data_IF_971845086916
#
_entry.id   IF_971845086916
#
_cell.length_a   1.000
_cell.length_b   1.000
_cell.length_c   1.000
_cell.angle_alpha   90.00
_cell.angle_beta   90.00
_cell.angle_gamma   90.00
#
_symmetry.space_group_name_H-M   'P 1'
#
loop_
_entity.id
_entity.type
_entity.pdbx_description
1 polymer ?
#
# COMPACT_ATOMS: atom_id res chain seq x y z
N UNK A 1 5.67 -18.50 32.25
CA UNK A 1 4.75 -17.80 31.66
C UNK A 1 5.87 -16.26 30.62
N UNK A 2 5.58 -16.45 29.18
CA UNK A 2 6.01 -15.84 28.23
C UNK A 2 5.58 -14.35 28.63
N UNK A 3 7.00 -13.90 28.43
CA UNK A 3 6.39 -12.54 28.38
C UNK A 3 6.62 -11.90 26.93
N UNK A 4 4.99 -11.52 27.14
CA UNK A 4 4.43 -10.72 25.82
C UNK A 4 5.17 -9.32 25.20
N UNK A 5 6.21 -8.56 25.98
CA UNK A 5 6.82 -7.81 25.57
C UNK A 5 8.14 -7.99 24.73
N UNK A 6 8.32 -9.15 24.73
CA UNK A 6 9.64 -10.02 23.72
C UNK A 6 8.84 -10.28 23.24
N UNK A 7 8.05 -10.45 22.36
CA UNK A 7 7.31 -10.77 21.27
C UNK A 7 7.09 -9.43 20.46
N UNK A 8 6.96 -8.57 21.06
CA UNK A 8 6.43 -7.17 20.79
C UNK A 8 7.62 -6.23 20.05
N UNK A 9 8.53 -6.66 20.21
CA UNK A 9 9.70 -6.27 20.43
C UNK A 9 10.37 -5.53 18.74
N UNK A 10 10.81 -5.02 18.24
CA UNK A 10 10.61 -4.24 16.33
C UNK A 10 12.21 -5.49 16.03
N UNK A 11 11.84 -6.04 15.22
CA UNK A 11 12.98 -6.65 14.71
C UNK A 11 14.16 -5.63 14.55
N UNK A 12 15.47 -5.98 15.48
CA UNK A 12 17.17 -5.65 15.05
C UNK A 12 17.25 -5.04 14.03
N UNK A 13 18.29 -4.63 13.80
CA UNK A 13 18.52 -4.13 12.27
C UNK A 13 19.15 -5.44 11.24
N UNK A 14 20.14 -6.39 12.33
CA UNK A 14 20.69 -7.42 11.41
C UNK A 14 18.99 -8.63 10.89
N UNK A 15 18.10 -8.41 11.91
CA UNK A 15 17.27 -9.44 11.26
C UNK A 15 16.35 -8.59 10.06
N UNK A 16 16.05 -7.21 10.14
CA UNK A 16 15.74 -6.38 9.06
C UNK A 16 16.14 -6.77 8.40
N UNK A 17 17.88 -6.72 7.69
CA UNK A 17 18.77 -7.16 6.90
C UNK A 17 18.39 -8.34 6.17
N UNK A 18 18.12 -9.48 6.94
CA UNK A 18 18.02 -10.94 6.81
C UNK A 18 16.69 -10.75 5.81
N UNK A 19 15.49 -10.15 6.46
CA UNK A 19 14.22 -10.33 5.58
C UNK A 19 14.05 -9.79 4.68
N UNK A 20 14.77 -8.59 4.68
CA UNK A 20 14.96 -7.49 3.46
C UNK A 20 15.27 -8.82 2.36
N UNK A 21 16.43 -9.36 2.29
CA UNK A 21 17.77 -10.11 1.07
C UNK A 21 16.65 -11.15 0.95
N UNK A 22 15.79 -11.80 2.26
CA UNK A 22 14.90 -13.49 2.00
C UNK A 22 13.71 -12.75 1.22
N UNK A 23 12.84 -11.69 1.44
CA UNK A 23 11.61 -10.99 0.62
C UNK A 23 11.32 -10.08 -0.50
N UNK A 24 11.31 -10.48 -1.28
CA UNK A 24 11.40 -9.34 -2.75
C UNK A 24 10.64 -8.27 -2.75
N UNK A 25 9.27 -8.60 -2.03
CA UNK A 25 8.42 -7.06 -1.43
C UNK A 25 8.94 -6.20 -0.83
N UNK A 26 9.79 -5.85 -0.24
CA UNK A 26 10.57 -4.86 -0.43
C UNK A 26 10.92 -3.84 -1.08
N UNK A 27 11.73 -4.43 -2.66
CA UNK A 27 11.39 -4.10 -3.84
C UNK A 27 10.62 -3.43 -4.66
N UNK A 28 9.78 -4.08 -3.98
CA UNK A 28 8.18 -3.93 -5.02
C UNK A 28 7.56 -2.17 -4.41
N UNK A 29 8.06 -1.97 -3.03
CA UNK A 29 7.31 -0.65 -2.58
C UNK A 29 8.64 0.54 -2.76
N UNK A 30 8.37 1.15 -3.79
CA UNK A 30 9.41 2.60 -4.13
C UNK A 30 8.30 3.86 -3.80
N UNK A 31 8.78 4.79 -2.98
CA UNK A 31 8.55 6.04 -2.65
C UNK A 31 8.74 6.82 -4.37
N UNK A 32 7.70 7.28 -4.40
CA UNK A 32 7.55 8.26 -5.52
C UNK A 32 8.34 9.22 -5.42
N UNK A 33 9.64 9.43 -6.15
CA UNK A 33 10.86 10.63 -6.30
C UNK A 33 9.85 11.82 -6.95
N UNK A 34 9.73 12.71 -5.65
CA UNK A 34 9.15 14.43 -6.44
C UNK A 34 9.75 14.71 -7.28
N UNK A 35 11.22 14.66 -7.86
CA UNK A 35 11.84 14.81 -9.13
C UNK A 35 11.07 14.42 -10.55
N UNK A 36 10.08 13.53 -9.99
CA UNK A 36 9.58 12.73 -11.28
C UNK A 36 8.77 13.80 -11.99
N UNK A 37 8.34 15.03 -11.44
CA UNK A 37 7.49 15.94 -11.50
C UNK A 37 8.07 16.52 -12.60
N UNK A 38 8.90 16.77 -12.28
CA UNK A 38 9.88 17.80 -13.21
C UNK A 38 10.17 17.31 -14.75
N UNK A 39 10.05 15.76 -14.87
CA UNK A 39 10.34 14.80 -15.88
C UNK A 39 8.96 15.50 -17.04
N UNK A 40 7.90 15.61 -16.24
CA UNK A 40 6.43 15.85 -16.82
C UNK A 40 5.62 17.40 -17.20
N UNK A 41 6.78 18.15 -16.81
CA UNK A 41 6.73 19.88 -16.62
C UNK A 41 6.42 19.85 -18.05
N UNK A 42 4.90 20.66 -18.08
CA UNK A 42 4.40 21.42 -19.50
C UNK A 42 3.60 19.98 -20.43
N UNK A 43 3.65 18.90 -20.06
CA UNK A 43 2.60 17.70 -20.51
C UNK A 43 1.65 17.52 -20.16
N UNK A 44 1.39 17.24 -18.54
CA UNK A 44 0.00 17.41 -17.75
C UNK A 44 -0.29 18.10 -17.32
N UNK A 45 1.06 18.54 -16.28
CA UNK A 45 0.40 20.00 -15.21
C UNK A 45 0.71 21.08 -15.54
N UNK A 46 -0.31 21.32 -16.75
CA UNK A 46 -0.30 22.45 -17.63
C UNK A 46 -0.83 23.82 -16.42
N UNK A 47 -1.63 23.61 -15.55
CA UNK A 47 -2.17 24.37 -14.12
C UNK A 47 -1.38 24.44 -13.24
N UNK A 48 -0.46 25.60 -12.56
CA UNK A 48 0.39 25.60 -11.55
C UNK A 48 -0.49 25.25 -10.34
N UNK A 49 -1.75 25.13 -10.37
CA UNK A 49 -2.77 24.87 -8.76
C UNK A 49 -2.75 23.77 -8.64
N UNK A 50 -2.37 22.66 -9.90
CA UNK A 50 -2.47 21.41 -9.60
C UNK A 50 -1.17 20.37 -9.20
N UNK A 51 -0.51 21.20 -9.88
CA UNK A 51 1.22 20.84 -8.85
C UNK A 51 1.47 20.77 -7.37
N UNK A 52 1.00 21.54 -6.26
CA UNK A 52 1.07 22.08 -5.59
C UNK A 52 0.47 20.83 -4.81
N UNK A 53 -0.78 20.56 -4.88
CA UNK A 53 -1.71 19.55 -4.79
C UNK A 53 -1.13 17.77 -4.89
N UNK A 54 -0.97 17.59 -6.63
CA UNK A 54 0.28 16.32 -6.83
C UNK A 54 1.10 16.18 -5.71
N UNK A 55 1.84 17.51 -5.43
CA UNK A 55 3.13 16.60 -4.16
C UNK A 55 2.60 16.38 -3.41
N UNK A 56 1.30 17.18 -2.86
CA UNK A 56 1.05 16.73 -1.23
C UNK A 56 0.55 15.39 -1.24
N UNK A 57 -0.02 14.78 -2.66
CA UNK A 57 -0.83 13.48 -2.32
C UNK A 57 0.36 12.29 -2.54
N UNK A 58 1.79 12.78 -3.17
CA UNK A 58 2.65 12.23 -3.45
C UNK A 58 3.72 12.23 -1.81
N UNK A 59 3.71 12.97 -0.80
CA UNK A 59 4.19 12.90 0.18
C UNK A 59 3.40 12.38 0.80
N UNK A 60 2.06 11.97 1.23
CA UNK A 60 1.34 11.10 1.50
C UNK A 60 1.54 9.73 1.65
N UNK A 61 1.32 9.65 0.34
CA UNK A 61 1.81 8.11 0.06
C UNK A 61 3.09 7.87 -0.01
N UNK A 62 4.00 8.48 0.08
CA UNK A 62 5.16 7.90 0.26
C UNK A 62 5.20 7.72 1.97
N UNK A 63 4.51 8.60 2.93
CA UNK A 63 4.31 8.53 4.28
C UNK A 63 3.80 7.23 4.72
N UNK A 64 2.81 6.78 4.20
CA UNK A 64 2.12 5.45 4.28
C UNK A 64 3.09 4.61 4.26
N UNK A 65 3.56 4.44 3.12
CA UNK A 65 4.47 3.38 2.26
C UNK A 65 5.50 2.98 3.37
N UNK A 66 6.36 4.47 4.49
CA UNK A 66 7.37 4.26 4.84
C UNK A 66 6.44 3.82 6.53
N UNK A 67 5.45 4.21 6.92
CA UNK A 67 4.84 3.83 8.04
C UNK A 67 4.43 2.35 7.78
N UNK A 68 4.22 1.63 6.87
CA UNK A 68 3.95 0.45 6.40
C UNK A 68 5.39 -0.53 6.59
N UNK A 69 6.45 -0.24 6.36
CA UNK A 69 7.15 -0.91 6.72
C UNK A 69 7.29 -1.55 7.97
N UNK A 70 6.89 -0.63 9.08
CA UNK A 70 7.06 -1.37 10.30
C UNK A 70 6.23 -2.36 10.69
N UNK A 71 5.03 -2.35 10.68
CA UNK A 71 4.37 -3.71 10.78
C UNK A 71 4.55 -5.12 9.94
N UNK A 72 4.88 -4.85 8.54
CA UNK A 72 5.66 -5.39 7.63
C UNK A 72 6.49 -6.56 8.20
N UNK A 73 7.76 -5.30 8.56
CA UNK A 73 8.61 -6.28 9.37
C UNK A 73 8.35 -6.80 10.54
N UNK A 74 7.44 -7.10 11.47
CA UNK A 74 7.12 -7.32 12.70
C UNK A 74 5.84 -8.52 11.86
N UNK A 75 5.25 -8.49 11.04
CA UNK A 75 4.35 -9.26 10.48
C UNK A 75 5.52 -10.96 9.90
N UNK A 76 6.41 -10.74 9.14
CA UNK A 76 7.19 -11.38 8.71
C UNK A 76 8.28 -11.85 9.96
N UNK A 77 9.03 -11.05 11.10
CA UNK A 77 9.52 -11.74 11.61
C UNK A 77 8.25 -13.11 12.63
N UNK A 78 7.28 -12.51 13.27
CA UNK A 78 6.24 -13.08 13.62
C UNK A 78 5.88 -14.05 13.02
N UNK A 79 5.78 -14.43 11.47
CA UNK A 79 5.42 -15.53 10.54
C UNK A 79 7.18 -16.28 10.65
N UNK A 80 8.12 -15.92 10.56
CA UNK A 80 9.02 -16.69 10.81
C UNK A 80 9.63 -17.74 11.90
N UNK A 81 9.18 -16.79 13.00
CA UNK A 81 9.04 -17.15 14.34
C UNK A 81 8.07 -18.51 14.30
N UNK A 82 6.40 -18.39 14.09
CA UNK A 82 5.51 -19.47 13.56
C UNK A 82 5.90 -20.30 13.11
N UNK A 83 6.84 -20.53 11.93
CA UNK A 83 7.23 -21.81 11.25
C UNK A 83 7.99 -22.92 11.81
N UNK A 84 9.21 -22.37 13.27
CA UNK A 84 9.76 -22.56 14.06
C UNK A 84 9.24 -23.34 15.73
N UNK A 85 7.66 -22.93 15.55
CA UNK A 85 7.40 -23.23 16.81
C UNK A 85 5.99 -24.49 16.40
N UNK A 86 6.19 -25.22 17.68
CA UNK A 86 5.02 -26.34 17.75
C UNK A 86 3.37 -26.08 18.12
N UNK A 87 2.84 -26.49 17.07
CA UNK A 87 1.46 -26.00 16.84
C UNK A 87 0.23 -25.92 17.57
N UNK A 88 0.71 -26.55 18.79
CA UNK A 88 0.04 -27.02 20.42
C UNK A 88 0.57 -26.10 21.19
N UNK A 89 1.57 -25.52 20.78
CA UNK A 89 2.06 -24.49 22.06
C UNK A 89 1.51 -23.27 22.38
N UNK A 90 1.17 -23.04 23.57
CA UNK A 90 0.65 -21.22 24.07
C UNK A 90 1.48 -20.36 23.42
N UNK A 91 2.63 -20.43 22.71
CA UNK A 91 3.60 -19.46 22.20
C UNK A 91 3.01 -19.47 20.53
N UNK A 92 2.95 -20.79 19.81
CA UNK A 92 2.43 -20.64 18.80
C UNK A 92 0.44 -19.72 18.57
N UNK A 93 -0.09 -19.97 19.46
CA UNK A 93 -1.06 -19.58 19.88
C UNK A 93 -0.62 -17.60 19.47
N UNK A 94 0.03 -17.33 20.28
CA UNK A 94 0.09 -15.71 20.65
C UNK A 94 0.81 -15.35 19.61
N UNK A 95 2.16 -16.10 18.98
CA UNK A 95 2.54 -15.63 17.69
C UNK A 95 1.48 -15.50 16.21
N UNK A 96 0.51 -16.07 16.33
CA UNK A 96 -0.34 -16.23 15.22
C UNK A 96 -1.39 -15.07 15.25
N UNK A 97 -1.46 -14.71 16.47
CA UNK A 97 -2.53 -13.71 17.09
C UNK A 97 -1.62 -11.95 16.68
N UNK A 98 -0.35 -12.22 16.94
CA UNK A 98 0.18 -11.11 16.50
C UNK A 98 0.43 -11.05 14.99
N UNK A 99 0.80 -12.17 14.06
CA UNK A 99 0.75 -12.29 12.82
C UNK A 99 -0.20 -11.84 11.91
N UNK A 100 -1.82 -11.54 12.83
CA UNK A 100 -3.02 -11.28 11.92
C UNK A 100 -2.82 -9.83 12.18
N UNK A 101 -2.24 -9.16 13.49
CA UNK A 101 -2.66 -7.68 13.84
C UNK A 101 -1.77 -7.16 13.18
N UNK A 102 -0.56 -7.62 13.07
CA UNK A 102 0.59 -6.67 12.30
C UNK A 102 0.08 -6.92 10.78
N UNK A 103 -0.48 -7.76 9.98
CA UNK A 103 -1.10 -8.33 8.51
C UNK A 103 -2.20 -7.31 8.19
N UNK A 104 -3.23 -7.22 9.42
CA UNK A 104 -4.04 -6.26 9.65
C UNK A 104 -3.16 -4.95 9.13
N UNK A 105 -2.80 -4.56 10.19
CA UNK A 105 -2.40 -3.16 9.63
C UNK A 105 -1.72 -3.12 8.66
N UNK A 106 -0.72 -4.00 8.32
CA UNK A 106 -0.38 -3.75 6.50
C UNK A 106 -1.31 -3.88 5.29
N UNK A 107 -2.54 -4.19 5.91
CA UNK A 107 -3.25 -3.96 4.64
C UNK A 107 -4.32 -2.97 4.86
N UNK A 108 -4.63 -2.35 5.68
CA UNK A 108 -4.76 -1.25 5.84
C UNK A 108 -3.87 -0.10 5.42
N UNK A 109 -3.01 -0.15 5.71
CA UNK A 109 -1.64 0.87 5.11
C UNK A 109 -1.56 0.73 3.42
N UNK A 110 -1.49 -0.69 2.75
CA UNK A 110 -1.70 -0.83 1.73
C UNK A 110 -2.93 -0.01 0.74
N UNK A 111 -4.42 -0.25 1.22
CA UNK A 111 -5.43 0.40 1.02
C UNK A 111 -5.48 1.66 0.99
N UNK A 112 -5.13 2.34 1.80
CA UNK A 112 -4.98 4.08 2.50
C UNK A 112 -4.08 4.83 0.99
N UNK A 113 -2.79 3.94 1.29
CA UNK A 113 -1.62 3.97 0.11
C UNK A 113 -2.12 4.27 -1.48
N UNK A 114 -3.40 3.23 -2.04
CA UNK A 114 -3.83 2.67 -3.07
C UNK A 114 -5.09 4.32 -3.46
N UNK A 115 -5.73 4.73 -2.39
CA UNK A 115 -6.79 5.52 -1.85
C UNK A 115 -6.07 6.80 -2.33
N UNK A 116 -4.73 7.14 -1.91
CA UNK A 116 -3.82 8.03 -2.58
C UNK A 116 -3.25 8.10 -3.31
N UNK A 117 -3.05 6.86 -3.98
CA UNK A 117 -2.39 6.96 -5.55
C UNK A 117 -3.83 7.56 -6.59
N UNK A 118 -5.05 7.45 -6.18
CA UNK A 118 -6.00 7.67 -6.93
C UNK A 118 -6.03 9.25 -6.78
N UNK A 119 -5.74 9.79 -5.59
CA UNK A 119 -5.94 11.35 -5.84
C UNK A 119 -4.90 12.07 -6.21
N UNK A 120 -3.42 11.35 -6.48
CA UNK A 120 -2.46 11.50 -7.32
C UNK A 120 -3.20 11.86 -9.17
N UNK A 121 -3.78 10.51 -9.01
CA UNK A 121 -4.00 10.55 -10.73
C UNK A 121 -5.53 11.56 -10.86
N UNK A 122 -6.26 11.82 -10.03
CA UNK A 122 -7.49 13.18 -9.84
C UNK A 122 -6.96 14.23 -10.14
N UNK A 123 -5.89 14.56 -9.40
CA UNK A 123 -5.06 15.74 -9.19
C UNK A 123 -4.46 16.06 -10.77
N UNK A 124 -3.23 15.23 -10.82
CA UNK A 124 -2.73 14.92 -12.49
C UNK A 124 -3.72 15.04 -13.75
N UNK A 125 -4.83 14.46 -13.61
CA UNK A 125 -6.01 14.73 -14.91
C UNK A 125 -6.83 15.85 -14.76
N UNK A 126 -6.39 16.46 -13.38
CA UNK A 126 -8.11 17.59 -13.18
C UNK A 126 -9.46 16.30 -13.30
N UNK A 127 -9.76 15.66 -12.82
CA UNK A 127 -10.51 14.90 -13.01
C UNK A 127 -11.63 15.26 -12.16
N UNK A 128 -11.79 16.29 -11.32
CA UNK A 128 -12.57 16.94 -10.14
C UNK A 128 -13.49 15.76 -9.35
N UNK A 129 -12.91 15.02 -9.05
CA UNK A 129 -13.68 13.88 -8.28
C UNK A 129 -13.67 14.12 -6.70
N UNK A 130 -14.29 14.28 -6.02
CA UNK A 130 -14.42 14.62 -4.64
C UNK A 130 -13.79 13.97 -4.15
N UNK A 131 -12.56 14.18 -3.07
CA UNK A 131 -11.82 13.17 -2.04
C UNK A 131 -12.32 12.14 -0.71
N UNK A 132 -13.57 11.54 -1.35
CA UNK A 132 -14.33 10.68 -0.30
C UNK A 132 -13.77 9.57 -0.37
N UNK A 133 -13.76 8.31 0.80
CA UNK A 133 -13.88 6.95 0.09
C UNK A 133 -14.34 6.50 -0.56
N UNK A 134 -13.41 5.29 -1.33
CA UNK A 134 -14.31 4.61 -2.24
C UNK A 134 -13.54 5.42 -3.79
N UNK A 135 -12.91 6.66 -3.76
CA UNK A 135 -13.13 7.22 -4.62
C UNK A 135 -12.38 6.80 -6.21
N UNK A 136 -11.60 5.94 -6.06
CA UNK A 136 -10.90 5.35 -6.86
C UNK A 136 -11.55 4.89 -7.83
N UNK A 137 -12.53 3.25 -7.69
CA UNK A 137 -13.44 3.37 -8.81
C UNK A 137 -14.28 4.29 -9.72
N UNK A 138 -14.33 5.91 -9.45
CA UNK A 138 -14.93 6.65 -9.69
C UNK A 138 -13.86 7.49 -10.67
N UNK A 139 -12.69 7.27 -9.99
CA UNK A 139 -11.59 8.14 -10.97
C UNK A 139 -10.98 6.60 -12.28
N UNK A 140 -11.21 5.66 -12.03
CA UNK A 140 -11.12 4.57 -12.95
C UNK A 140 -12.32 4.58 -14.13
N UNK A 141 -12.80 5.27 -13.67
CA UNK A 141 -14.29 5.02 -14.62
C UNK A 141 -14.10 6.50 -15.46
N UNK A 142 -13.61 7.71 -15.20
CA UNK A 142 -13.37 9.22 -15.42
C UNK A 142 -12.22 8.76 -16.33
N UNK A 143 -11.07 7.88 -15.93
CA UNK A 143 -9.44 7.60 -16.62
C UNK A 143 -10.16 7.02 -18.16
N UNK A 144 -10.95 5.51 -17.61
CA UNK A 144 -11.24 4.63 -19.08
C UNK A 144 -11.91 5.82 -20.62
N UNK A 145 -13.16 6.70 -20.06
CA UNK A 145 -13.71 7.41 -20.63
C UNK A 145 -12.70 8.17 -21.60
N UNK A 146 -11.73 8.53 -20.87
CA UNK A 146 -10.57 9.60 -21.41
C UNK A 146 -9.48 8.93 -21.99
N UNK A 147 -9.11 7.04 -22.36
CA UNK A 147 -8.28 6.51 -22.29
C UNK A 147 -8.11 6.56 -23.78
N UNK A 148 -9.18 6.86 -24.45
CA UNK A 148 -8.85 7.16 -26.28
C UNK A 148 -8.35 8.16 -26.27
N UNK A 149 -8.25 9.70 -25.88
CA UNK A 149 -7.80 10.86 -25.88
C UNK A 149 -6.10 10.63 -25.97
N UNK A 150 -5.93 10.08 -25.01
CA UNK A 150 -4.32 10.05 -24.82
C UNK A 150 -3.80 8.63 -24.68
N UNK A 151 -2.21 8.27 -25.57
CA UNK A 151 -1.71 6.85 -25.10
C UNK A 151 -1.55 6.85 -23.56
N UNK A 152 -1.14 8.15 -23.12
CA UNK A 152 -0.71 8.05 -21.38
C UNK A 152 -1.62 7.65 -20.51
N UNK A 153 -3.28 8.08 -20.73
CA UNK A 153 -4.24 7.92 -20.05
C UNK A 153 -4.47 6.55 -20.05
N UNK A 154 -4.22 6.35 -21.39
CA UNK A 154 -4.58 4.22 -21.54
C UNK A 154 -3.65 3.20 -20.51
N UNK A 155 -2.45 3.90 -20.95
CA UNK A 155 -0.95 2.93 -20.33
C UNK A 155 -1.46 2.83 -18.58
N UNK A 156 -1.81 4.43 -18.13
CA UNK A 156 -2.51 4.61 -16.74
C UNK A 156 -3.27 3.57 -16.36
N UNK A 157 -4.14 3.33 -16.97
CA UNK A 157 -5.78 2.89 -16.58
C UNK A 157 -5.19 1.20 -16.63
N UNK A 158 -4.61 0.95 -18.02
CA UNK A 158 -4.05 -0.87 -18.05
C UNK A 158 -3.49 -1.42 -16.67
N UNK A 159 -2.49 0.04 -16.31
CA UNK A 159 -1.73 -0.49 -14.81
C UNK A 159 -2.30 -0.46 -13.62
N UNK A 160 -4.12 -0.08 -13.78
CA UNK A 160 -4.61 0.84 -12.75
C UNK A 160 -5.15 -0.97 -12.86
N UNK A 161 -6.16 -0.99 -13.71
CA UNK A 161 -7.04 -2.10 -14.29
C UNK A 161 -5.87 -3.66 -13.50
N UNK A 162 -4.70 -3.80 -14.22
CA UNK A 162 -3.98 -4.77 -13.74
C UNK A 162 -3.70 -4.49 -11.80
N UNK A 163 -4.02 -3.52 -11.65
CA UNK A 163 -3.71 -4.16 -9.73
C UNK A 163 -5.23 -4.17 -9.13
N UNK A 164 -6.12 -3.82 -9.59
CA UNK A 164 -7.39 -3.59 -9.60
C UNK A 164 -7.78 -5.31 -9.47
N UNK A 165 -7.65 -6.09 -10.82
CA UNK A 165 -8.07 -7.44 -11.03
C UNK A 165 -6.61 -8.58 -10.53
N UNK A 166 -6.05 -8.21 -9.52
CA UNK A 166 -4.70 -8.90 -8.65
C UNK A 166 -5.61 -9.75 -7.90
N UNK A 167 -5.75 -11.41 -8.15
CA UNK A 167 -5.99 -12.05 -7.44
C UNK A 167 -5.70 -12.07 -5.92
N UNK A 168 -4.50 -11.04 -5.39
CA UNK A 168 -3.80 -10.81 -4.52
C UNK A 168 -4.89 -9.81 -3.49
N UNK A 169 -4.79 -8.61 -4.30
CA UNK A 169 -5.35 -7.52 -3.81
C UNK A 169 -6.86 -7.31 -3.46
N UNK A 170 -7.45 -8.43 -4.62
CA UNK A 170 -8.94 -8.75 -4.43
C UNK A 170 -9.21 -9.67 -3.23
N UNK A 171 -8.45 -11.24 -3.01
CA UNK A 171 -8.56 -11.63 -1.75
C UNK A 171 -8.01 -10.95 -0.24
N UNK A 172 -7.47 -9.94 -0.52
CA UNK A 172 -6.43 -8.95 0.84
C UNK A 172 -8.12 -8.35 0.89
N UNK A 173 -9.06 -7.36 0.11
CA UNK A 173 -10.14 -6.83 -0.09
C UNK A 173 -11.33 -7.80 0.61
N UNK A 174 -11.72 -8.75 -0.03
CA UNK A 174 -12.30 -9.45 0.31
C UNK A 174 -12.33 -10.13 2.28
N UNK A 175 -11.28 -10.22 2.75
CA UNK A 175 -10.67 -10.54 3.75
C UNK A 175 -11.59 -9.26 4.88
N UNK A 176 -10.95 -8.32 4.72
CA UNK A 176 -11.45 -6.90 5.73
C UNK A 176 -13.33 -6.95 5.63
N UNK A 177 -13.79 -7.51 4.41
CA UNK A 177 -15.20 -6.95 4.24
C UNK A 177 -15.86 -8.13 5.34
N UNK A 178 -14.93 -9.04 5.33
CA UNK A 178 -16.06 -10.42 6.69
C UNK A 178 -15.37 -10.29 7.97
N UNK A 179 -13.99 -9.14 8.17
CA UNK A 179 -13.88 -9.10 9.45
C UNK A 179 -14.74 -8.23 10.33
N UNK A 180 -15.03 -7.03 9.28
CA UNK A 180 -16.19 -6.05 9.73
C UNK A 180 -17.70 -6.61 10.11
N UNK A 181 -17.89 -8.06 9.70
CA UNK A 181 -19.42 -8.46 9.92
C UNK A 181 -19.85 -9.45 10.94
N UNK A 182 -18.59 -9.88 12.16
CA UNK A 182 -18.32 -10.44 13.31
C UNK A 182 -18.12 -9.16 14.33
#
# INVERSE_FOLDING_TARGET
>A
MINIYNLIKFPDKDTREAIRLKYSVFSRYKQIPLNILKKYEGTFLCEFENYEIVITWINEYNHLLFFMLIPLYQAIDTYEKIRDCEIASDLFQNLRALFYYYSEIVSYYIDCAFEKSAQIFNAMFNLRINEDRGCINRIMKEIRKRAEESAIINEVLVKLEAIHTDKYYCDLLISETKTLII
#
